data_IF_347377976463
#
_entry.id   IF_347377976463
#
_cell.length_a   1.000
_cell.length_b   1.000
_cell.length_c   1.000
_cell.angle_alpha   90.00
_cell.angle_beta   90.00
_cell.angle_gamma   90.00
#
_symmetry.space_group_name_H-M   'P 1'
#
loop_
_entity.id
_entity.type
_entity.pdbx_description
1 polymer ?
#
# COMPACT_ATOMS: atom_id res chain seq x y z
N UNK A 1 32.78 6.57 -17.45
CA UNK A 1 31.82 6.79 -16.35
C UNK A 1 30.24 5.75 -16.99
N UNK A 2 30.70 4.64 -17.32
CA UNK A 2 29.81 3.43 -17.92
C UNK A 2 28.83 3.28 -16.95
N UNK A 3 28.30 3.78 -16.24
CA UNK A 3 27.21 3.20 -14.98
C UNK A 3 25.83 4.32 -14.53
N UNK A 4 25.56 5.33 -15.73
CA UNK A 4 24.21 5.80 -15.58
C UNK A 4 23.18 5.37 -16.54
N UNK A 5 22.92 4.42 -17.27
CA UNK A 5 22.09 4.14 -18.17
C UNK A 5 21.47 2.62 -17.80
N UNK A 6 21.24 1.86 -16.66
CA UNK A 6 20.83 1.28 -16.29
C UNK A 6 19.34 1.35 -15.31
N UNK A 7 18.91 2.72 -15.48
CA UNK A 7 17.70 2.60 -14.41
C UNK A 7 16.51 3.40 -15.21
N UNK A 8 16.71 3.69 -16.67
CA UNK A 8 15.76 3.71 -17.73
C UNK A 8 15.06 2.59 -18.57
N UNK A 9 15.48 1.62 -18.17
CA UNK A 9 14.67 0.33 -18.08
C UNK A 9 13.17 0.54 -17.64
N UNK A 10 12.20 0.46 -18.66
CA UNK A 10 10.88 0.52 -18.03
C UNK A 10 10.23 -0.66 -17.46
N UNK A 11 10.92 -0.76 -15.79
CA UNK A 11 10.43 -1.80 -15.14
C UNK A 11 8.92 -1.92 -15.11
N UNK A 12 8.58 -3.04 -15.89
CA UNK A 12 7.25 -3.23 -16.66
C UNK A 12 6.66 -2.94 -15.42
N UNK A 13 5.58 -1.85 -15.58
CA UNK A 13 4.84 -1.15 -14.41
C UNK A 13 3.81 -2.11 -14.47
N UNK A 14 3.71 -2.20 -13.21
CA UNK A 14 2.51 -3.50 -12.63
C UNK A 14 1.29 -2.66 -12.39
N UNK A 15 0.22 -2.22 -13.93
CA UNK A 15 -0.97 -1.67 -14.18
C UNK A 15 -2.20 -2.12 -13.53
N UNK A 16 -2.51 -1.54 -12.93
CA UNK A 16 -3.94 -1.45 -11.57
C UNK A 16 -4.81 -1.55 -13.17
N UNK A 17 -5.80 -2.15 -13.10
CA UNK A 17 -6.66 -2.12 -14.09
C UNK A 17 -7.73 -1.47 -13.87
N UNK A 18 -7.98 -1.10 -12.61
CA UNK A 18 -9.15 -0.22 -11.95
C UNK A 18 -9.05 1.49 -12.18
N UNK A 19 -7.68 1.51 -11.91
CA UNK A 19 -7.42 3.17 -12.04
C UNK A 19 -6.02 3.73 -12.67
N UNK A 20 -6.08 2.82 -13.39
CA UNK A 20 -4.31 2.98 -14.28
C UNK A 20 -3.39 3.49 -13.49
N UNK A 21 -3.30 3.09 -12.77
CA UNK A 21 -1.77 3.42 -11.53
C UNK A 21 -0.75 2.35 -12.10
N UNK A 22 0.27 2.85 -11.95
CA UNK A 22 1.78 1.95 -12.58
C UNK A 22 2.33 1.88 -11.29
N UNK A 23 2.28 0.82 -10.78
CA UNK A 23 3.61 0.52 -9.69
C UNK A 23 4.73 -0.96 -10.40
N UNK A 24 5.77 -0.22 -9.31
CA UNK A 24 7.31 -0.62 -9.50
C UNK A 24 7.84 -1.97 -9.19
N UNK A 25 6.69 -2.52 -8.30
CA UNK A 25 6.73 -3.97 -8.09
C UNK A 25 5.04 -4.70 -7.82
N UNK A 26 4.89 -6.26 -8.08
CA UNK A 26 3.57 -6.55 -8.24
C UNK A 26 2.96 -6.48 -6.92
N UNK A 27 3.64 -6.78 -5.55
CA UNK A 27 3.51 -6.50 -4.30
C UNK A 27 2.88 -5.55 -3.90
N UNK A 28 3.49 -4.64 -4.28
CA UNK A 28 2.75 -2.98 -4.27
C UNK A 28 1.41 -2.82 -4.98
N UNK A 29 1.74 -3.05 -6.06
CA UNK A 29 -0.07 -4.03 -6.86
C UNK A 29 -0.89 -4.13 -6.40
N UNK A 30 -0.64 -5.55 -5.53
CA UNK A 30 -1.55 -6.32 -4.80
C UNK A 30 -2.38 -5.48 -3.20
N UNK A 31 -0.97 -5.18 -2.69
CA UNK A 31 -1.78 -4.32 -1.82
C UNK A 31 -2.21 -3.03 -2.28
N UNK A 32 -2.00 -2.43 -3.18
CA UNK A 32 -3.08 -1.14 -4.12
C UNK A 32 -4.65 -1.85 -4.27
N UNK A 33 -4.71 -2.88 -4.51
CA UNK A 33 -5.63 -3.45 -5.42
C UNK A 33 -6.78 -4.05 -3.78
N UNK A 34 -6.37 -3.89 -2.88
CA UNK A 34 -6.82 -3.91 -1.50
C UNK A 34 -8.38 -2.75 -1.18
N UNK A 35 -7.18 -1.34 -1.87
CA UNK A 35 -8.18 0.17 -1.53
C UNK A 35 -9.54 0.14 -2.60
N UNK A 36 -9.51 -1.00 -3.40
CA UNK A 36 -10.59 -0.51 -4.40
C UNK A 36 -11.59 -1.50 -3.53
N UNK A 37 -11.22 -2.51 -3.10
CA UNK A 37 -12.45 -3.49 -3.20
C UNK A 37 -13.24 -2.79 -1.52
N UNK A 38 -12.32 -1.84 -1.15
CA UNK A 38 -12.62 -1.21 0.09
C UNK A 38 -13.00 -1.82 1.70
N UNK A 39 -12.27 -2.96 1.46
CA UNK A 39 -11.64 -4.31 2.12
C UNK A 39 -11.08 -3.92 3.23
N UNK A 40 -11.29 -2.32 4.16
CA UNK A 40 -10.02 -2.24 5.07
C UNK A 40 -10.59 -3.62 6.23
N UNK A 41 -9.70 -4.27 6.05
CA UNK A 41 -9.23 -5.60 6.53
C UNK A 41 -8.68 -5.68 8.06
N UNK A 42 -8.77 -3.96 8.39
CA UNK A 42 -8.06 -4.25 9.71
C UNK A 42 -8.64 -3.18 10.52
N UNK A 43 -9.47 -4.17 11.35
CA UNK A 43 -10.23 -2.76 12.41
C UNK A 43 -9.46 -2.34 13.60
N UNK A 44 -9.67 -1.07 14.13
CA UNK A 44 -9.23 -0.85 15.70
C UNK A 44 -10.38 -1.10 16.32
N UNK A 45 -10.00 -2.05 17.23
CA UNK A 45 -11.20 -2.49 18.22
C UNK A 45 -11.62 -1.47 19.13
N UNK A 46 -10.80 -0.26 19.51
CA UNK A 46 -10.75 0.92 20.35
C UNK A 46 -11.91 2.12 19.57
N UNK A 47 -11.69 1.76 18.32
CA UNK A 47 -12.66 3.16 17.97
C UNK A 47 -13.51 2.47 16.81
N UNK A 48 -13.45 1.28 15.93
CA UNK A 48 -13.52 1.07 14.71
C UNK A 48 -13.25 1.82 13.79
N UNK A 49 -12.16 2.28 13.71
CA UNK A 49 -11.07 2.68 12.45
C UNK A 49 -11.12 1.87 11.41
N UNK A 50 -10.86 1.75 10.26
CA UNK A 50 -10.68 0.86 9.65
C UNK A 50 -9.31 0.73 8.48
N UNK A 51 -8.55 -0.04 8.56
CA UNK A 51 -7.38 0.52 7.76
C UNK A 51 -7.14 -0.73 6.66
N UNK A 52 -6.54 -0.42 5.59
CA UNK A 52 -6.13 -1.21 4.63
C UNK A 52 -4.45 -2.16 4.83
N UNK A 53 -3.59 -1.51 6.08
CA UNK A 53 -2.48 -2.12 6.69
C UNK A 53 -2.17 -2.53 8.08
N UNK A 54 -2.17 -3.78 8.40
CA UNK A 54 -1.70 -3.65 9.70
C UNK A 54 -0.64 -3.30 10.49
N UNK A 55 0.48 -2.61 9.72
CA UNK A 55 1.20 -1.72 10.42
C UNK A 55 0.43 -0.37 10.51
N UNK A 56 -0.83 0.05 9.56
CA UNK A 56 -1.06 1.57 9.80
C UNK A 56 -2.32 1.34 10.97
N UNK A 57 -3.02 0.39 11.06
CA UNK A 57 -3.50 -0.37 12.46
C UNK A 57 -2.66 -0.10 13.49
N UNK A 58 -1.57 -1.09 13.49
CA UNK A 58 -0.30 -0.92 14.67
C UNK A 58 0.01 0.30 15.35
N UNK A 59 0.14 1.17 14.00
CA UNK A 59 0.96 2.49 14.39
C UNK A 59 -0.65 3.70 15.20
N UNK A 60 -1.39 3.38 14.72
CA UNK A 60 -3.19 3.79 15.08
C UNK A 60 -3.63 3.60 16.25
N UNK A 61 -2.91 2.35 16.85
CA UNK A 61 -3.54 1.55 18.29
C UNK A 61 -2.29 2.30 18.94
N UNK A 62 -1.55 2.46 18.90
CA UNK A 62 -0.24 3.70 19.86
C UNK A 62 -1.28 4.61 20.34
N UNK A 63 -1.72 5.26 19.46
CA UNK A 63 -2.68 6.60 19.65
C UNK A 63 -3.92 6.40 20.65
N UNK A 64 -4.22 5.47 20.79
CA UNK A 64 -5.04 5.62 21.55
C UNK A 64 -4.31 4.49 23.22
N UNK A 65 -3.29 3.98 23.43
CA UNK A 65 -2.51 3.82 24.55
C UNK A 65 -1.72 5.17 24.69
N UNK A 66 -2.19 6.11 24.02
CA UNK A 66 -1.32 7.55 24.13
C UNK A 66 -1.83 8.65 25.15
N UNK A 67 -2.55 8.21 26.51
CA UNK A 67 -2.19 8.87 27.79
C UNK A 67 -2.36 7.96 29.20
#
# INVERSE_FOLDING_TARGET
>A
LILHQRSHRPKAAYKCMQCGKSFSRISVLTQHQVVHRRERIFECENCGDRFTRSSSLTLHCKTHEGE
#
